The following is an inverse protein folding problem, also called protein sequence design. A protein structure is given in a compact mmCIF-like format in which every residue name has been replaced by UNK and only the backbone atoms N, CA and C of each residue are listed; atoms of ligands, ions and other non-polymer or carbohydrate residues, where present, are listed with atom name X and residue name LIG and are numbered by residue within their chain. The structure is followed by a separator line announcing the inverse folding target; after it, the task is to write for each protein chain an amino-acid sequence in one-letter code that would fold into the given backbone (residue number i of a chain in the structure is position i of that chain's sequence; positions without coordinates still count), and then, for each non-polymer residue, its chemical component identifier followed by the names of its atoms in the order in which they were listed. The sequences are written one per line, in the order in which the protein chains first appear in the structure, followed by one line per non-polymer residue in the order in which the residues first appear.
data_IF_167212119645
#
_entry.id   IF_167212119645
#
_cell.length_a   1.000
_cell.length_b   1.000
_cell.length_c   1.000
_cell.angle_alpha   90.00
_cell.angle_beta   90.00
_cell.angle_gamma   90.00
#
_symmetry.space_group_name_H-M   'P 1'
#
loop_
_entity.id
_entity.type
_entity.pdbx_description
1 polymer ?
#
# COMPACT_ATOMS: atom_id res chain seq x y z
N UNK A 1 0.08 -18.66 -2.16
CA UNK A 1 0.06 -16.85 -2.36
C UNK A 1 -0.02 -16.41 -1.24
N UNK A 2 -1.59 -15.78 -1.37
CA UNK A 2 -2.36 -14.69 -0.13
C UNK A 2 -1.63 -14.77 1.01
N UNK A 3 -1.79 -16.46 1.59
CA UNK A 3 -0.96 -15.89 3.08
C UNK A 3 -0.03 -16.55 3.70
N UNK A 4 0.95 -16.78 2.25
CA UNK A 4 2.43 -16.44 2.33
C UNK A 4 2.77 -14.55 2.34
N UNK A 5 1.84 -13.79 1.37
CA UNK A 5 2.06 -12.37 1.67
C UNK A 5 1.71 -11.66 2.62
N UNK A 6 0.28 -12.05 3.31
CA UNK A 6 -0.02 -12.00 4.57
C UNK A 6 0.90 -12.42 5.96
N UNK A 7 1.65 -13.01 5.72
CA UNK A 7 2.64 -13.61 6.52
C UNK A 7 3.34 -12.41 7.26
N UNK A 8 3.74 -12.39 8.64
CA UNK A 8 4.38 -11.47 9.61
C UNK A 8 5.64 -10.86 9.30
N UNK A 9 6.35 -12.07 9.06
CA UNK A 9 7.46 -12.28 8.62
C UNK A 9 7.86 -11.93 7.44
N UNK A 10 9.01 -10.67 7.24
CA UNK A 10 9.36 -9.89 5.92
C UNK A 10 10.20 -10.93 5.00
N UNK A 11 10.81 -11.96 5.16
CA UNK A 11 11.29 -12.52 4.52
C UNK A 11 10.26 -13.88 3.89
N UNK A 12 9.13 -14.13 4.68
CA UNK A 12 8.41 -15.13 3.79
C UNK A 12 7.66 -13.90 3.01
N UNK A 13 6.48 -13.12 3.63
CA UNK A 13 6.21 -11.74 2.74
C UNK A 13 7.09 -11.58 1.59
N UNK A 14 7.92 -10.76 1.73
CA UNK A 14 8.97 -10.61 1.01
C UNK A 14 9.48 -11.46 -0.61
N UNK A 15 9.52 -12.88 0.16
CA UNK A 15 10.12 -13.64 -0.97
C UNK A 15 8.83 -14.33 -2.27
N UNK A 16 7.40 -13.63 -1.96
CA UNK A 16 6.23 -13.46 -2.94
C UNK A 16 5.87 -12.32 -3.18
N UNK A 17 6.38 -10.88 -2.91
CA UNK A 17 6.13 -9.81 -3.70
C UNK A 17 6.54 -9.65 -5.17
N UNK A 18 7.59 -10.02 -6.19
CA UNK A 18 7.78 -10.12 -6.96
C UNK A 18 6.43 -10.87 -7.67
N UNK A 19 5.66 -12.00 -7.26
CA UNK A 19 4.75 -12.81 -7.69
C UNK A 19 4.05 -11.63 -7.15
N UNK A 20 3.34 -10.85 -6.39
CA UNK A 20 2.43 -10.07 -6.61
C UNK A 20 2.63 -8.57 -7.19
N UNK A 21 3.58 -8.05 -7.84
CA UNK A 21 3.30 -7.38 -8.57
C UNK A 21 3.50 -7.32 -9.92
N UNK A 22 3.74 -9.13 -10.54
CA UNK A 22 3.29 -9.84 -11.67
C UNK A 22 1.43 -10.26 -11.91
N UNK A 23 0.83 -10.64 -10.34
CA UNK A 23 -0.59 -10.57 -10.70
C UNK A 23 -0.69 -9.07 -10.91
N UNK A 24 -0.44 -8.65 -10.12
CA UNK A 24 -1.10 -6.50 -10.39
C UNK A 24 -0.85 -5.93 -11.73
N UNK A 25 0.13 -6.67 -12.36
CA UNK A 25 0.18 -6.40 -13.74
C UNK A 25 -0.76 -6.81 -14.71
N UNK A 26 -1.17 -8.21 -14.64
CA UNK A 26 -1.99 -8.90 -14.75
C UNK A 26 -3.48 -8.96 -15.16
N UNK A 27 -3.47 -8.22 -13.85
CA UNK A 27 -5.20 -8.13 -13.37
C UNK A 27 -6.18 -7.33 -14.71
N UNK A 28 -5.46 -6.99 -15.46
CA UNK A 28 -5.92 -5.60 -16.32
C UNK A 28 -6.43 -6.54 -17.24
N UNK A 29 -7.60 -6.64 -17.29
CA UNK A 29 -8.78 -7.92 -18.38
C UNK A 29 -8.70 -8.83 -17.77
N UNK A 30 -8.51 -9.69 -16.87
CA UNK A 30 -9.09 -10.86 -16.56
C UNK A 30 -9.77 -10.55 -16.03
N UNK A 31 -11.37 -11.76 -15.93
CA UNK A 31 -12.41 -12.07 -15.05
C UNK A 31 -11.79 -12.23 -13.75
N UNK A 32 -12.96 -11.91 -12.42
CA UNK A 32 -12.94 -11.75 -11.21
C UNK A 32 -11.69 -11.20 -10.77
N UNK A 33 -10.86 -9.95 -11.32
CA UNK A 33 -9.99 -9.25 -10.67
C UNK A 33 -10.38 -8.38 -9.53
N UNK A 34 -11.39 -8.00 -9.57
CA UNK A 34 -12.31 -7.37 -8.56
C UNK A 34 -12.67 -8.05 -7.33
N UNK A 35 -12.26 -9.47 -7.17
CA UNK A 35 -12.61 -10.64 -6.13
C UNK A 35 -11.07 -10.09 -5.41
N UNK A 36 -9.87 -9.94 -6.44
CA UNK A 36 -8.38 -10.58 -6.21
C UNK A 36 -7.69 -8.65 -5.54
N UNK A 37 -7.90 -7.39 -6.51
CA UNK A 37 -7.88 -6.41 -5.88
C UNK A 37 -8.23 -5.89 -4.28
N UNK A 38 -8.99 -6.17 -3.71
CA UNK A 38 -9.55 -6.16 -2.65
C UNK A 38 -8.76 -6.80 -1.54
N UNK A 39 -8.28 -8.28 -1.92
CA UNK A 39 -7.82 -9.03 -1.14
C UNK A 39 -5.56 -8.38 -0.78
N UNK A 40 -5.58 -8.15 -2.07
CA UNK A 40 -4.17 -7.28 -1.93
C UNK A 40 -4.28 -6.14 -1.46
N UNK A 41 -4.71 -5.79 -1.46
CA UNK A 41 -5.31 -4.20 -0.84
C UNK A 41 -5.54 -4.18 1.03
N UNK A 42 -6.02 -5.25 1.15
CA UNK A 42 -6.18 -5.87 2.97
C UNK A 42 -4.89 -6.36 2.96
N UNK A 43 -4.10 -6.70 2.19
CA UNK A 43 -2.60 -7.11 3.07
C UNK A 43 -1.56 -6.55 3.18
N UNK A 44 -1.73 -5.42 2.02
CA UNK A 44 -1.19 -4.26 1.98
C UNK A 44 -1.34 -3.11 3.07
N UNK A 45 -2.39 -3.32 3.63
CA UNK A 45 -2.92 -1.89 4.73
C UNK A 45 -2.34 -3.22 5.63
N UNK A 46 -2.59 -4.37 6.48
CA UNK A 46 -2.07 -4.68 6.92
C UNK A 46 -0.60 -4.79 7.15
N UNK A 47 0.26 -5.47 6.27
CA UNK A 47 1.03 -5.09 5.61
C UNK A 47 2.71 -3.49 6.49
N UNK A 48 1.42 -2.64 5.78
CA UNK A 48 1.87 -1.30 6.26
C UNK A 48 1.98 -1.08 7.76
N UNK A 49 1.40 -1.09 8.56
CA UNK A 49 1.53 -1.44 10.05
C UNK A 49 2.70 -1.52 10.27
N UNK A 50 2.69 -0.57 11.56
CA UNK A 50 4.06 -0.98 12.51
C UNK A 50 4.09 -1.92 13.16
N UNK A 51 5.19 -2.48 13.78
CA UNK A 51 5.29 -3.56 14.23
C UNK A 51 4.82 -3.33 15.90
N UNK A 52 3.79 -4.16 16.22
CA UNK A 52 3.51 -3.74 17.61
C UNK A 52 5.05 -3.20 18.62
N UNK A 53 5.75 -3.80 18.66
CA UNK A 53 6.88 -3.69 19.24
C UNK A 53 8.29 -2.44 18.44
N UNK A 54 7.59 -1.89 17.81
CA UNK A 54 8.26 -0.29 17.19
C UNK A 54 8.87 0.57 17.67
N UNK A 55 10.12 0.74 17.65
CA UNK A 55 10.52 2.13 18.41
C UNK A 55 11.22 2.65 17.25
N UNK A 56 11.19 4.03 17.82
CA UNK A 56 12.20 5.41 16.93
C UNK A 56 13.27 4.96 17.74
N UNK A 57 14.06 3.62 16.97
CA UNK A 57 15.59 4.06 17.27
C UNK A 57 16.32 4.10 16.01
N UNK A 58 17.33 4.99 16.25
CA UNK A 58 17.91 5.90 14.55
C UNK A 58 19.22 4.75 14.36
N UNK A 59 19.49 4.49 14.69
CA UNK A 59 21.63 3.44 14.80
C UNK A 59 21.32 2.21 14.15
N UNK A 60 20.07 1.42 13.50
CA UNK A 60 20.21 -0.25 13.24
C UNK A 60 20.31 -0.48 11.52
N UNK A 61 21.04 -1.11 11.27
CA UNK A 61 21.05 -1.88 10.41
C UNK A 61 19.45 -2.37 9.88
N UNK A 62 18.77 -3.28 10.36
CA UNK A 62 17.39 -3.62 10.37
C UNK A 62 16.58 -2.48 9.69
N UNK A 63 17.04 -1.27 9.78
CA UNK A 63 16.01 -0.39 8.74
C UNK A 63 15.88 -0.74 7.35
N UNK A 64 17.20 -1.00 7.05
CA UNK A 64 17.30 -0.82 5.50
C UNK A 64 16.57 -2.07 5.24
N UNK A 65 16.72 -3.17 5.19
CA UNK A 65 15.63 -4.60 4.80
C UNK A 65 14.09 -4.17 4.82
N UNK A 66 13.89 -3.58 5.84
CA UNK A 66 12.57 -3.54 6.42
C UNK A 66 12.35 -1.91 4.94
N UNK A 67 12.56 -0.80 5.27
CA UNK A 67 12.42 -0.13 4.26
C UNK A 67 12.76 0.05 2.76
N UNK A 68 13.09 -1.26 2.42
CA UNK A 68 13.57 -1.66 1.08
C UNK A 68 12.09 -2.88 0.47
N UNK A 69 11.61 -3.38 1.75
CA UNK A 69 10.05 -4.33 1.65
C UNK A 69 9.18 -3.04 1.46
N UNK A 70 8.98 -2.20 2.51
CA UNK A 70 7.77 -1.11 2.48
C UNK A 70 8.32 -0.41 1.18
N UNK A 71 9.49 0.05 0.21
CA UNK A 71 9.81 0.46 -1.21
C UNK A 71 9.10 -0.16 -1.63
N UNK A 72 9.13 -1.57 -1.79
CA UNK A 72 8.78 -2.28 -3.03
C UNK A 72 7.07 -2.59 -1.93
N UNK A 73 6.78 -2.75 -1.20
CA UNK A 73 5.45 -2.39 -1.00
C UNK A 73 4.50 -1.22 -1.77
N UNK A 74 4.87 0.01 -1.61
CA UNK A 74 4.39 1.56 -2.39
C UNK A 74 4.52 1.01 -3.80
N UNK A 75 5.90 0.69 -4.27
CA UNK A 75 5.81 0.06 -5.62
C UNK A 75 4.62 -0.82 -6.30
N UNK A 76 4.02 -1.57 -5.35
CA UNK A 76 3.38 -2.47 -5.86
C UNK A 76 1.40 -1.90 -5.45
N UNK A 77 1.68 -1.13 -4.45
CA UNK A 77 0.02 -0.50 -4.50
C UNK A 77 0.50 1.19 -5.52
N UNK A 78 1.14 1.27 -5.88
CA UNK A 78 0.69 2.53 -7.20
C UNK A 78 0.49 2.18 -8.33
N UNK A 79 1.07 0.64 -8.24
CA UNK A 79 0.63 -0.16 -9.76
C UNK A 79 -0.76 -0.53 -9.58
N UNK A 80 -1.66 -1.13 -8.67
CA UNK A 80 -2.60 -1.32 -8.17
C UNK A 80 -3.67 0.15 -8.67
N UNK A 81 -2.97 1.52 -7.89
CA UNK A 81 -3.59 2.62 -8.04
C UNK A 81 -3.92 2.57 -9.38
N UNK A 82 -3.18 2.68 -10.61
CA UNK A 82 -3.17 2.59 -11.70
C UNK A 82 -3.28 2.28 -12.82
N UNK A 83 -3.97 0.81 -11.97
CA UNK A 83 -4.80 -0.64 -12.35
C UNK A 83 -6.41 -0.40 -12.48
N UNK A 84 -6.42 0.07 -11.09
CA UNK A 84 -8.15 0.30 -10.63
C UNK A 84 -7.81 1.47 -9.17
N UNK A 85 -7.95 2.30 -9.56
CA UNK A 85 -7.90 3.47 -9.10
C UNK A 85 -9.56 3.60 -8.13
N UNK A 86 -10.25 4.12 -8.57
CA UNK A 86 -11.64 3.66 -8.14
C UNK A 86 -11.74 2.59 -6.94
N UNK A 87 -11.40 1.24 -7.22
CA UNK A 87 -11.46 -0.01 -6.02
C UNK A 87 -10.58 0.91 -5.04
N UNK A 88 -8.82 1.18 -5.22
CA UNK A 88 -8.26 1.49 -4.33
C UNK A 88 -8.94 2.91 -3.62
N UNK A 89 -9.50 3.51 -3.40
CA UNK A 89 -9.93 4.68 -3.02
C UNK A 89 -11.00 4.32 -2.92
N UNK A 90 -12.33 3.88 -3.05
CA UNK A 90 -13.20 2.86 -1.78
C UNK A 90 -12.59 2.39 -1.05
N UNK A 91 -11.63 1.06 -1.11
CA UNK A 91 -10.70 0.80 0.32
C UNK A 91 -9.64 1.90 1.09
N UNK A 92 -9.39 3.22 0.61
CA UNK A 92 -9.25 4.33 1.49
C UNK A 92 -10.20 4.65 2.17
N UNK A 93 -10.99 5.07 1.49
CA UNK A 93 -12.48 5.62 2.25
C UNK A 93 -13.04 4.56 3.47
N UNK A 94 -13.05 3.58 3.19
CA UNK A 94 -13.32 2.33 4.12
C UNK A 94 -12.54 1.87 5.44
N UNK A 95 -10.98 2.04 4.86
CA UNK A 95 -9.84 1.94 6.02
C UNK A 95 -10.15 3.55 6.62
N UNK A 96 -9.65 4.55 6.26
CA UNK A 96 -10.19 5.84 6.95
C UNK A 96 -11.57 5.75 7.97
N UNK A 97 -12.76 5.46 7.69
CA UNK A 97 -13.85 5.44 7.78
C UNK A 97 -13.45 4.03 9.27
N UNK A 98 -12.89 3.35 8.87
CA UNK A 98 -12.68 2.21 10.66
C UNK A 98 -11.87 2.94 11.43
N UNK A 99 -11.43 3.89 11.25
CA UNK A 99 -10.77 4.50 12.57
C UNK A 99 -11.44 5.06 13.72
N UNK A 100 -10.79 5.13 14.87
CA UNK A 100 -12.31 5.44 15.81
C UNK A 100 -11.71 6.90 15.87
N UNK A 101 -13.11 7.18 16.13
CA UNK A 101 -13.06 8.62 16.40
C UNK A 101 -13.05 9.24 17.89
N UNK A 102 -12.54 10.33 18.52
CA UNK A 102 -11.87 11.29 17.45
C UNK A 102 -10.25 10.59 17.52
N UNK A 103 -9.56 10.63 16.17
CA UNK A 103 -8.33 9.99 15.68
C UNK A 103 -7.18 9.97 17.12
N UNK A 104 -7.69 10.74 17.72
CA UNK A 104 -6.34 10.66 19.15
C UNK A 104 -6.97 9.47 19.94
N UNK A 105 -8.05 8.70 19.67
CA UNK A 105 -7.85 7.32 20.38
C UNK A 105 -7.17 6.30 19.61
N UNK A 106 -7.32 6.39 18.15
CA UNK A 106 -7.05 5.35 17.70
C UNK A 106 -5.66 4.68 17.60
N UNK A 107 -5.01 3.64 17.58
CA UNK A 107 -4.13 2.96 17.27
C UNK A 107 -2.79 3.66 16.68
N UNK A 108 -1.32 4.11 16.47
CA UNK A 108 -0.70 4.43 15.92
C UNK A 108 -0.44 3.83 14.67
N UNK A 109 -0.35 2.33 14.88
CA UNK A 109 0.19 1.58 13.88
C UNK A 109 -1.08 1.57 12.14
N UNK A 110 -2.56 1.65 13.00
CA UNK A 110 -3.38 1.74 12.31
C UNK A 110 -3.70 3.54 11.42
N UNK A 111 -3.37 4.48 12.15
CA UNK A 111 -3.43 5.47 11.65
C UNK A 111 -2.48 5.86 10.33
N UNK A 112 -0.74 5.33 11.20
CA UNK A 112 0.02 5.45 9.90
C UNK A 112 -0.42 4.55 8.77
N UNK A 113 -0.56 3.08 8.89
CA UNK A 113 -1.13 2.45 7.67
C UNK A 113 -2.15 3.24 6.90
N UNK A 114 -3.16 3.62 7.64
CA UNK A 114 -4.25 4.56 6.67
C UNK A 114 -3.75 5.47 6.22
N UNK A 115 -2.85 6.81 6.24
CA UNK A 115 -2.12 7.82 6.07
C UNK A 115 -1.21 7.62 5.02
N UNK A 116 -0.01 6.37 5.25
CA UNK A 116 0.43 6.44 4.24
C UNK A 116 -0.04 5.69 3.02
N UNK A 117 -1.01 4.84 2.90
CA UNK A 117 -1.66 4.33 2.26
C UNK A 117 -2.21 5.74 0.71
N UNK A 118 -2.88 6.65 1.97
CA UNK A 118 -3.34 7.76 1.25
C UNK A 118 -2.24 9.12 0.51
N UNK A 119 -1.17 9.01 1.35
CA UNK A 119 -0.09 9.45 0.25
C UNK A 119 0.37 8.78 -1.00
N UNK A 120 0.56 7.67 -0.51
CA UNK A 120 0.98 6.94 -1.98
C UNK A 120 -0.14 6.33 -3.07
N UNK A 121 -1.50 7.10 -2.58
CA UNK A 121 -2.40 6.89 -3.81
C UNK A 121 -2.41 8.45 -4.56
N UNK A 122 -1.62 9.23 -4.16
CA UNK A 122 -1.71 10.51 -4.58
C UNK A 122 -0.88 9.93 -5.65
N UNK A 123 0.41 9.49 -5.16
CA UNK A 123 1.63 8.91 -6.58
C UNK A 123 1.34 8.19 -7.02
N UNK A 124 0.28 7.14 -7.25
CA UNK A 124 0.27 6.57 -7.89
C UNK A 124 -1.22 6.75 -9.01
N UNK A 125 -1.81 7.92 -8.88
CA UNK A 125 -2.97 8.46 -9.82
C UNK A 125 -2.08 9.18 -10.84
N UNK A 126 -2.04 9.04 -12.17
CA UNK A 126 -1.58 9.67 -13.39
C UNK A 126 -2.04 11.04 -13.86
N UNK A 127 -1.61 12.11 -13.68
CA UNK A 127 -1.90 13.61 -14.22
C UNK A 127 -2.37 13.35 -15.23
N UNK A 128 -3.55 13.66 -15.61
CA UNK A 128 -4.51 13.94 -17.15
C UNK A 128 -3.15 14.35 -18.42
N UNK A 129 -3.53 13.64 -19.65
CA UNK A 129 -2.14 13.93 -20.75
C UNK A 129 -3.07 15.78 -20.75
N UNK A 130 -1.55 16.14 -20.80
CA UNK A 130 -1.42 17.66 -20.84
C UNK A 130 -1.34 18.59 -18.94
N UNK A 131 -1.15 18.06 -18.35
CA UNK A 131 -1.35 18.32 -16.85
C UNK A 131 0.42 19.00 -16.13
N UNK A 132 1.09 18.18 -17.19
CA UNK A 132 2.74 18.10 -16.87
C UNK A 132 3.28 19.44 -17.81
N UNK A 133 2.28 20.05 -18.61
CA UNK A 133 2.97 21.19 -19.68
C UNK A 133 2.39 22.40 -19.19
N UNK A 134 1.59 22.50 -18.28
CA UNK A 134 0.88 23.62 -17.34
C UNK A 134 1.69 23.89 -16.39
N UNK A 135 2.41 22.61 -15.56
CA UNK A 135 2.87 23.05 -13.82
C UNK A 135 4.83 23.20 -14.57
N UNK A 136 4.84 23.42 -15.62
CA UNK A 136 6.42 23.55 -16.24
C UNK A 136 6.32 24.95 -16.24
N UNK A 137 5.26 25.69 -16.59
CA UNK A 137 5.31 27.33 -17.24
C UNK A 137 4.77 27.95 -16.00
N UNK A 138 4.82 27.59 -14.48
CA UNK A 138 4.94 28.10 -13.46
C UNK A 138 5.53 28.16 -12.58
#
# INVERSE_FOLDING_TARGET
FFRCFAYDDIDVSGAVLPLAHVVAQTLVGVEGYQTVIPQLLTILYRQSRYPADFQFDHEDEDEAEEELYRSEMRKLYRKLVRVAAELCLQFLCEALGSLPMPLSTAPTPDIEAAVRLVYHYGEGVRPPPGLKVVMKNE
#
